data_IF_676815153644
#
_entry.id   IF_676815153644
#
_cell.length_a   1.000
_cell.length_b   1.000
_cell.length_c   1.000
_cell.angle_alpha   90.00
_cell.angle_beta   90.00
_cell.angle_gamma   90.00
#
_symmetry.space_group_name_H-M   'P 1'
#
loop_
_entity.id
_entity.type
_entity.pdbx_description
1 polymer ?
#
# COMPACT_ATOMS: atom_id res chain seq x y z
N UNK A 1 13.67 22.38 3.18
CA UNK A 1 13.17 22.25 4.41
C UNK A 1 14.66 22.51 5.43
N UNK A 2 14.32 22.49 7.14
CA UNK A 2 15.62 22.05 7.82
C UNK A 2 15.54 20.61 7.99
N UNK A 3 14.48 19.71 7.51
CA UNK A 3 14.45 18.29 7.59
C UNK A 3 15.35 17.87 6.29
N UNK A 4 15.04 18.64 5.46
CA UNK A 4 16.26 17.89 4.51
C UNK A 4 17.94 18.21 4.09
N UNK A 5 17.96 19.61 5.04
CA UNK A 5 19.05 20.32 4.89
C UNK A 5 19.73 20.06 5.71
N UNK A 6 19.21 19.67 7.26
CA UNK A 6 19.83 19.22 8.62
C UNK A 6 20.01 17.60 8.51
N UNK A 7 18.64 17.43 8.20
CA UNK A 7 18.84 15.48 8.54
C UNK A 7 18.84 14.97 7.27
N UNK A 8 18.98 15.25 6.06
CA UNK A 8 19.10 14.72 4.91
C UNK A 8 18.06 13.78 4.80
N UNK A 9 17.02 14.00 5.38
CA UNK A 9 15.52 12.84 5.11
C UNK A 9 14.80 13.82 3.79
N UNK A 10 14.63 13.08 3.07
CA UNK A 10 13.35 13.33 2.13
C UNK A 10 12.23 13.65 2.78
N UNK A 11 11.57 14.31 2.07
CA UNK A 11 10.04 15.11 2.74
C UNK A 11 9.18 14.13 1.66
N UNK A 12 9.44 13.08 0.44
CA UNK A 12 8.97 12.28 -0.54
C UNK A 12 7.22 13.42 -1.08
N UNK A 13 7.79 14.59 -1.11
CA UNK A 13 6.83 15.43 -1.90
C UNK A 13 6.08 15.28 -3.16
N UNK A 14 6.72 14.30 -3.96
CA UNK A 14 6.15 13.04 -5.03
C UNK A 14 5.01 11.90 -4.58
N UNK A 15 5.00 11.67 -3.18
CA UNK A 15 4.36 10.28 -2.89
C UNK A 15 3.29 11.17 -1.46
N UNK A 16 3.52 11.77 -0.85
CA UNK A 16 3.20 13.09 0.06
C UNK A 16 2.48 13.82 -0.10
N UNK A 17 1.40 14.20 0.66
CA UNK A 17 0.60 15.67 -0.01
C UNK A 17 0.40 16.43 0.77
N UNK A 18 1.84 17.32 1.15
CA UNK A 18 1.88 18.13 1.92
C UNK A 18 0.87 19.10 2.20
N UNK A 19 0.14 20.00 0.82
CA UNK A 19 -0.97 20.87 1.01
C UNK A 19 -1.83 20.24 2.08
N UNK A 20 -2.29 19.09 1.59
CA UNK A 20 -3.30 18.45 2.81
C UNK A 20 -2.55 17.96 4.41
N UNK A 21 -1.82 17.56 4.50
CA UNK A 21 -1.46 17.41 5.92
C UNK A 21 -1.30 19.07 6.39
N UNK A 22 -0.94 19.98 5.92
CA UNK A 22 -1.28 21.16 6.23
C UNK A 22 -2.36 21.82 6.63
N UNK A 23 -3.54 21.31 5.57
CA UNK A 23 -4.60 21.49 5.76
C UNK A 23 -5.69 21.50 6.75
N UNK A 24 -5.22 20.09 7.17
CA UNK A 24 -5.31 18.76 8.17
C UNK A 24 -5.43 19.17 9.55
N UNK A 25 -3.97 19.88 9.53
CA UNK A 25 -3.41 20.57 10.73
C UNK A 25 -3.72 21.72 11.37
N UNK A 26 -4.13 22.67 10.10
CA UNK A 26 -4.78 23.95 10.17
C UNK A 26 -6.08 23.93 11.05
N UNK A 27 -7.29 23.53 9.90
CA UNK A 27 -8.25 22.80 10.20
C UNK A 27 -8.38 22.16 11.73
N UNK A 28 -7.46 21.03 12.42
CA UNK A 28 -7.82 20.68 13.77
C UNK A 28 -7.33 22.01 14.71
N UNK A 29 -6.57 22.62 13.99
CA UNK A 29 -5.92 24.42 14.86
C UNK A 29 -7.93 25.09 15.22
N UNK A 30 -8.13 25.62 14.01
CA UNK A 30 -9.24 25.86 13.87
C UNK A 30 -10.73 25.39 15.05
N UNK A 31 -10.62 24.36 15.33
CA UNK A 31 -11.31 23.26 15.95
C UNK A 31 -11.44 23.63 17.38
N UNK A 32 -10.26 23.22 17.70
CA UNK A 32 -9.52 23.21 18.84
C UNK A 32 -9.49 24.76 19.95
N UNK A 33 -9.09 25.29 18.90
CA UNK A 33 -8.39 26.96 19.29
C UNK A 33 -9.56 28.16 18.44
N UNK A 34 -10.42 27.78 17.91
CA UNK A 34 -10.98 28.98 16.73
C UNK A 34 -12.55 28.53 16.98
N UNK A 35 -13.04 27.65 17.90
CA UNK A 35 -14.66 27.36 17.78
C UNK A 35 -14.90 26.84 16.18
N UNK A 36 -14.07 26.24 15.43
CA UNK A 36 -13.96 26.01 14.22
C UNK A 36 -14.54 26.78 12.96
N UNK A 37 -14.13 28.62 13.54
CA UNK A 37 -14.83 29.35 12.57
C UNK A 37 -13.37 29.80 11.95
N UNK A 38 -13.63 29.89 10.81
CA UNK A 38 -12.54 30.23 9.36
C UNK A 38 -11.73 31.34 9.84
N UNK A 39 -10.52 31.49 10.05
CA UNK A 39 -9.94 32.86 10.44
C UNK A 39 -8.83 33.30 8.82
N UNK A 40 -8.32 34.47 8.80
CA UNK A 40 -7.40 34.97 7.63
C UNK A 40 -6.24 34.06 7.76
N UNK A 41 -5.83 33.37 9.22
CA UNK A 41 -4.18 32.82 9.08
C UNK A 41 -4.81 31.18 8.39
N UNK A 42 -5.83 30.61 8.54
CA UNK A 42 -6.34 29.14 7.80
C UNK A 42 -5.95 29.49 6.10
N UNK A 43 -6.78 30.56 6.13
CA UNK A 43 -7.16 30.69 4.43
C UNK A 43 -5.72 30.92 3.62
N UNK A 44 -4.69 31.51 4.21
CA UNK A 44 -3.39 31.93 4.03
C UNK A 44 -2.48 30.78 3.86
N UNK A 45 -2.35 29.97 4.97
CA UNK A 45 -1.81 28.76 5.26
C UNK A 45 -2.04 27.55 4.47
N UNK A 46 -3.52 27.15 4.17
CA UNK A 46 -3.89 26.30 3.71
C UNK A 46 -4.31 26.41 1.59
N UNK A 47 -4.02 27.57 1.31
CA UNK A 47 -4.75 28.41 0.08
C UNK A 47 -5.81 27.97 -0.43
N UNK A 48 -6.55 27.78 0.58
CA UNK A 48 -8.11 27.39 0.79
C UNK A 48 -8.87 26.50 -0.31
N UNK A 49 -8.61 25.47 -0.29
CA UNK A 49 -8.91 24.51 -1.01
C UNK A 49 -10.23 24.64 -1.35
N UNK A 50 -10.61 24.53 -0.13
CA UNK A 50 -12.25 24.31 -0.27
C UNK A 50 -13.44 25.55 -0.11
N UNK A 51 -12.49 26.78 -0.73
CA UNK A 51 -13.39 28.22 -0.94
C UNK A 51 -13.93 28.37 0.19
N UNK A 52 -13.29 28.37 1.42
CA UNK A 52 -14.27 28.87 2.88
C UNK A 52 -14.36 30.31 2.87
N UNK A 53 -14.85 30.90 3.20
CA UNK A 53 -15.62 32.25 3.65
C UNK A 53 -14.61 32.63 5.11
N UNK A 54 -13.84 33.85 5.53
CA UNK A 54 -13.73 34.02 6.94
C UNK A 54 -15.01 34.17 7.84
N UNK A 55 -15.10 33.61 8.53
CA UNK A 55 -16.39 33.51 10.05
C UNK A 55 -17.25 32.62 9.57
N UNK A 56 -17.08 31.19 8.42
CA UNK A 56 -17.62 30.41 8.19
C UNK A 56 -17.12 29.52 9.52
N UNK A 57 -18.52 28.20 9.44
CA UNK A 57 -18.09 27.34 10.32
C UNK A 57 -18.03 26.07 9.96
N UNK A 58 -16.41 25.23 10.27
CA UNK A 58 -15.90 24.27 9.18
C UNK A 58 -16.98 23.05 10.28
N UNK A 59 -17.36 22.37 9.62
CA UNK A 59 -17.79 20.20 10.41
C UNK A 59 -16.78 19.86 9.16
N UNK A 60 -16.59 18.80 10.54
CA UNK A 60 -16.04 17.21 9.85
C UNK A 60 -16.68 16.21 10.06
N UNK A 61 -17.36 15.66 8.23
CA UNK A 61 -17.39 14.40 8.49
C UNK A 61 -16.23 12.96 8.59
N UNK A 62 -16.81 12.11 8.63
CA UNK A 62 -16.22 10.30 8.68
C UNK A 62 -15.46 10.55 8.17
N UNK A 63 -15.64 11.05 6.39
CA UNK A 63 -15.08 11.04 4.87
C UNK A 63 -13.72 11.81 5.15
N UNK A 64 -13.71 12.56 5.93
CA UNK A 64 -12.76 14.07 6.01
C UNK A 64 -12.11 13.18 7.10
N UNK A 65 -12.86 12.76 8.28
CA UNK A 65 -11.74 12.42 9.26
C UNK A 65 -10.42 10.86 8.74
N UNK A 66 -11.10 9.85 8.24
CA UNK A 66 -10.54 8.59 7.67
C UNK A 66 -9.64 9.27 6.27
N UNK A 67 -9.88 10.01 5.60
CA UNK A 67 -8.60 10.86 4.58
C UNK A 67 -7.66 11.44 5.52
N UNK A 68 -8.05 12.04 6.47
CA UNK A 68 -6.60 12.77 7.09
C UNK A 68 -5.69 11.44 8.09
N UNK A 69 -6.20 10.67 8.44
CA UNK A 69 -5.78 9.59 8.78
C UNK A 69 -5.03 8.85 8.29
N UNK A 70 -5.57 8.60 6.80
CA UNK A 70 -4.76 7.83 6.37
C UNK A 70 -3.50 8.71 5.57
N UNK A 71 -3.71 9.88 5.00
CA UNK A 71 -2.41 10.88 4.86
C UNK A 71 -1.72 10.86 6.14
N UNK A 72 -1.67 10.72 7.22
CA UNK A 72 -0.82 11.52 7.99
C UNK A 72 -0.31 10.10 8.40
N UNK A 73 -0.87 8.79 8.44
CA UNK A 73 -0.25 7.46 8.67
C UNK A 73 0.96 7.03 7.27
N UNK A 74 0.48 7.33 6.52
CA UNK A 74 1.19 7.39 4.89
C UNK A 74 2.72 8.23 5.03
N UNK A 75 2.63 9.66 5.57
CA UNK A 75 3.34 10.38 5.73
C UNK A 75 4.48 9.90 7.05
N UNK A 76 3.75 9.67 8.25
CA UNK A 76 4.62 9.02 9.04
C UNK A 76 5.38 7.93 8.74
N UNK A 77 4.89 7.50 8.05
CA UNK A 77 5.42 5.57 7.31
C UNK A 77 6.69 6.41 6.80
N UNK A 78 6.09 7.02 5.28
CA UNK A 78 7.47 7.23 4.41
C UNK A 78 8.34 7.98 5.06
N UNK A 79 8.34 8.80 6.01
CA UNK A 79 9.50 9.40 6.74
C UNK A 79 10.20 8.68 7.88
N UNK A 80 9.57 7.44 8.37
CA UNK A 80 10.24 6.58 8.94
C UNK A 80 11.15 5.65 8.28
N UNK A 81 10.55 5.11 7.39
CA UNK A 81 11.65 4.61 6.00
C UNK A 81 12.90 5.37 5.61
N UNK A 82 12.81 6.71 5.19
CA UNK A 82 13.45 7.62 5.27
C UNK A 82 14.67 7.72 6.44
N UNK A 83 14.41 7.62 8.00
CA UNK A 83 15.24 8.01 8.74
C UNK A 83 15.90 6.25 8.68
N UNK A 84 15.25 5.65 8.37
CA UNK A 84 15.54 4.20 8.51
C UNK A 84 16.58 3.86 7.29
N UNK A 85 16.73 4.23 6.65
CA UNK A 85 17.39 4.06 5.14
C UNK A 85 18.70 5.14 5.04
N UNK A 86 18.42 5.65 5.80
CA UNK A 86 19.89 7.03 5.93
C UNK A 86 20.56 6.60 7.46
N UNK A 87 19.87 6.61 8.28
CA UNK A 87 20.37 6.34 9.82
C UNK A 87 21.03 4.98 10.07
N UNK A 88 20.09 4.32 9.58
CA UNK A 88 20.32 2.36 10.41
C UNK A 88 20.66 1.76 8.65
N UNK A 89 21.54 2.27 7.90
CA UNK A 89 21.63 1.09 6.52
C UNK A 89 22.10 0.31 6.86
N UNK A 90 22.50 -0.44 8.29
CA UNK A 90 23.17 -1.95 8.20
C UNK A 90 21.64 -2.87 8.47
N UNK A 91 20.18 -1.98 8.76
CA UNK A 91 19.17 -2.89 8.94
C UNK A 91 18.38 -2.50 8.16
N UNK A 92 18.53 -2.50 7.14
CA UNK A 92 17.37 -1.98 5.53
C UNK A 92 16.68 -3.01 5.13
N UNK A 93 17.24 -4.56 5.16
CA UNK A 93 16.15 -5.68 5.36
C UNK A 93 15.10 -5.87 6.22
N UNK A 94 15.29 -4.74 7.71
CA UNK A 94 14.14 -5.00 8.27
C UNK A 94 13.48 -3.56 7.87
N UNK A 95 13.74 -2.85 7.44
CA UNK A 95 13.22 -1.70 6.63
C UNK A 95 12.12 -2.33 5.56
N UNK A 96 12.62 -2.83 4.65
CA UNK A 96 12.08 -3.62 3.33
C UNK A 96 11.18 -4.75 4.10
N UNK A 97 11.13 -5.51 5.17
CA UNK A 97 10.11 -6.55 5.88
C UNK A 97 9.41 -5.87 5.93
N UNK A 98 9.70 -5.11 6.67
CA UNK A 98 8.06 -4.01 7.12
C UNK A 98 7.46 -3.19 6.06
N UNK A 99 8.63 -2.55 5.09
CA UNK A 99 7.29 -2.24 4.04
C UNK A 99 6.56 -3.47 3.41
N UNK A 100 6.94 -4.05 3.56
CA UNK A 100 6.24 -5.67 2.86
C UNK A 100 4.93 -6.07 3.93
N UNK A 101 5.17 -5.87 4.81
CA UNK A 101 3.91 -6.35 6.12
C UNK A 101 2.97 -5.03 6.14
N UNK A 102 3.58 -3.74 6.02
CA UNK A 102 2.43 -2.34 5.72
C UNK A 102 1.98 -2.22 4.54
N UNK A 103 2.39 -2.93 3.34
CA UNK A 103 2.06 -3.04 1.94
C UNK A 103 0.63 -4.19 2.10
N UNK A 104 1.06 -5.13 3.07
CA UNK A 104 -0.09 -6.29 3.23
C UNK A 104 -1.05 -5.78 3.77
N UNK A 105 -1.15 -5.29 4.79
CA UNK A 105 -2.08 -4.59 6.08
C UNK A 105 -2.96 -3.67 4.93
N UNK A 106 -2.26 -2.65 4.42
CA UNK A 106 -3.11 -1.87 3.57
C UNK A 106 -4.16 -2.42 2.47
N UNK A 107 -3.27 -3.51 2.02
CA UNK A 107 -4.45 -4.34 1.07
C UNK A 107 -5.60 -4.76 1.76
N UNK A 108 -5.26 -5.46 3.30
CA UNK A 108 -6.73 -6.16 4.00
C UNK A 108 -7.34 -5.05 4.10
N UNK A 109 -7.27 -3.87 4.16
CA UNK A 109 -8.14 -2.49 4.68
C UNK A 109 -8.45 -1.64 3.59
N UNK A 110 -8.21 -2.01 2.56
CA UNK A 110 -8.38 -1.81 0.94
C UNK A 110 -7.93 -0.19 1.03
N UNK A 111 -6.81 0.32 1.29
CA UNK A 111 -6.39 1.47 1.31
C UNK A 111 -4.76 1.33 -0.15
N UNK A 112 -5.52 1.05 -1.44
CA UNK A 112 -5.07 0.34 -2.45
C UNK A 112 -4.13 2.34 -3.22
N UNK A 113 -4.44 3.04 -2.60
CA UNK A 113 -3.66 4.56 -2.89
C UNK A 113 -2.42 4.29 -2.58
N UNK A 114 -2.69 4.08 -0.50
CA UNK A 114 -1.67 4.13 0.32
C UNK A 114 -0.43 2.54 -0.07
N UNK A 115 -0.60 1.80 -0.29
CA UNK A 115 0.21 0.24 -1.26
C UNK A 115 0.63 0.82 -2.37
N UNK A 116 0.18 1.74 -2.91
CA UNK A 116 1.06 1.82 -4.87
C UNK A 116 1.90 3.19 -3.89
N UNK A 117 1.88 4.10 -3.38
CA UNK A 117 2.39 5.10 -2.91
C UNK A 117 4.09 4.48 -1.98
N UNK A 118 3.11 3.45 -1.21
CA UNK A 118 4.62 2.73 -0.36
C UNK A 118 5.41 1.96 -1.05
N UNK A 119 4.72 1.22 -2.21
CA UNK A 119 5.51 0.28 -3.29
C UNK A 119 6.38 1.62 -3.76
N UNK A 120 5.94 2.61 -4.49
CA UNK A 120 6.64 3.16 -5.69
C UNK A 120 7.97 4.04 -4.54
N UNK A 121 7.86 4.04 -2.88
CA UNK A 121 9.19 4.60 -2.41
C UNK A 121 9.83 3.08 -2.42
N UNK A 122 9.65 2.03 -2.28
CA UNK A 122 10.42 1.04 -2.41
C UNK A 122 11.07 0.57 -3.50
N UNK A 123 10.75 0.92 -4.28
CA UNK A 123 11.67 0.89 -6.01
C UNK A 123 12.86 2.32 -5.63
N UNK A 124 12.86 2.92 -5.02
CA UNK A 124 14.31 3.32 -4.72
C UNK A 124 15.56 2.87 -3.92
N UNK A 125 14.81 1.67 -3.26
CA UNK A 125 15.56 0.40 -2.75
C UNK A 125 16.48 -0.15 -3.77
N UNK A 126 18.07 0.08 -3.59
CA UNK A 126 18.58 -1.46 -4.86
C UNK A 126 18.53 -2.26 -3.76
N UNK A 127 18.10 -3.64 -4.30
CA UNK A 127 17.92 -4.95 -3.31
C UNK A 127 19.98 -4.95 -3.58
N UNK A 128 20.65 -5.58 -2.66
CA UNK A 128 22.22 -6.42 -2.19
C UNK A 128 22.55 -7.71 -2.10
N UNK A 129 20.99 -8.75 -1.62
CA UNK A 129 21.38 -9.95 -1.71
C UNK A 129 19.71 -10.69 -1.99
N UNK A 130 19.45 -11.85 -1.99
CA UNK A 130 18.44 -12.81 -2.60
C UNK A 130 17.50 -12.63 -1.41
N UNK A 131 17.63 -11.94 -0.58
CA UNK A 131 16.57 -11.73 0.72
C UNK A 131 15.59 -10.71 0.16
N UNK A 132 16.26 -9.53 -0.22
CA UNK A 132 16.07 -8.41 -0.36
C UNK A 132 15.59 -8.45 -1.43
N UNK A 133 15.68 -9.40 -2.57
CA UNK A 133 15.19 -9.78 -4.08
C UNK A 133 13.59 -9.92 -3.51
N UNK A 134 13.94 -11.01 -3.18
CA UNK A 134 12.76 -11.73 -2.63
C UNK A 134 11.11 -10.99 -1.73
N UNK A 135 12.24 -10.20 -0.88
CA UNK A 135 11.21 -9.21 -0.20
C UNK A 135 10.50 -8.04 -1.01
N UNK A 136 11.21 -7.64 -1.95
CA UNK A 136 10.60 -6.23 -3.31
C UNK A 136 10.03 -7.07 -3.73
N UNK A 137 10.25 -8.29 -4.34
CA UNK A 137 9.13 -8.99 -5.36
C UNK A 137 7.78 -9.43 -4.69
N UNK A 138 7.81 -9.76 -2.69
CA UNK A 138 6.18 -9.87 -2.43
C UNK A 138 6.08 -8.28 -2.26
N UNK A 139 6.36 -7.31 -2.34
CA UNK A 139 6.30 -5.52 -2.35
C UNK A 139 5.71 -5.74 -3.95
N UNK A 140 6.11 -5.68 -4.94
CA UNK A 140 5.62 -5.51 -5.90
C UNK A 140 4.42 -6.34 -6.38
N UNK A 141 4.13 -7.63 -5.92
CA UNK A 141 2.95 -8.09 -5.45
C UNK A 141 1.70 -7.66 -5.17
N UNK A 142 1.69 -6.85 -3.82
CA UNK A 142 1.30 -6.10 -3.34
C UNK A 142 0.65 -5.08 -4.10
N UNK A 143 1.86 -4.08 -4.60
CA UNK A 143 1.33 -3.22 -5.60
C UNK A 143 0.49 -4.12 -7.00
N UNK A 144 0.51 -4.54 -7.25
CA UNK A 144 -0.33 -5.54 -8.50
C UNK A 144 -1.49 -5.66 -8.19
N UNK A 145 -1.63 -6.41 -7.26
CA UNK A 145 -3.02 -6.42 -6.04
C UNK A 145 -3.65 -4.64 -6.32
N UNK A 146 -3.27 -4.08 -5.67
CA UNK A 146 -3.43 -2.79 -5.39
C UNK A 146 -4.15 -2.22 -6.61
N UNK A 147 -2.94 -2.54 -7.96
CA UNK A 147 -3.39 -1.50 -9.18
C UNK A 147 -4.48 -2.72 -10.23
N UNK A 148 -4.46 -3.75 -9.60
CA UNK A 148 -5.39 -4.51 -10.54
C UNK A 148 -7.12 -4.19 -9.42
N UNK A 149 -7.21 -3.94 -8.62
CA UNK A 149 -8.11 -3.37 -7.63
C UNK A 149 -8.91 -2.03 -8.04
N UNK A 150 -7.54 -1.12 -8.60
CA UNK A 150 -8.19 0.17 -8.67
C UNK A 150 -8.34 0.27 -10.32
N UNK A 151 -8.36 -1.01 -11.11
CA UNK A 151 -8.56 -1.10 -12.46
C UNK A 151 -7.82 -0.21 -13.23
N UNK A 152 -6.19 0.48 -12.55
CA UNK A 152 -5.39 0.88 -13.32
C UNK A 152 -4.34 -0.30 -14.67
N UNK A 153 -4.98 -0.28 -15.18
CA UNK A 153 -4.61 -1.81 -16.31
C UNK A 153 -3.09 -0.96 -17.06
N UNK A 154 -2.78 0.14 -17.13
CA UNK A 154 -2.10 0.59 -17.75
C UNK A 154 -0.33 0.39 -16.66
N UNK A 155 -0.61 0.46 -15.23
CA UNK A 155 0.48 0.60 -14.51
C UNK A 155 0.77 -0.63 -13.85
N UNK A 156 -0.71 -1.70 -14.23
CA UNK A 156 -0.60 -2.89 -13.49
C UNK A 156 0.48 -3.59 -15.22
N UNK A 157 0.19 -3.61 -16.09
CA UNK A 157 0.94 -4.19 -17.15
C UNK A 157 2.74 -3.83 -16.66
N UNK A 158 3.06 -3.05 -16.83
CA UNK A 158 4.22 -2.30 -16.59
C UNK A 158 4.39 -3.13 -15.17
N UNK A 159 4.21 -3.09 -14.13
CA UNK A 159 4.52 -3.59 -12.87
C UNK A 159 4.55 -5.24 -13.43
N UNK A 160 3.69 -6.14 -13.84
CA UNK A 160 3.89 -7.38 -14.37
C UNK A 160 5.22 -7.49 -14.93
N UNK A 161 5.25 -6.90 -16.12
CA UNK A 161 6.62 -7.06 -17.27
C UNK A 161 7.87 -7.38 -16.23
N UNK A 162 7.75 -6.45 -15.03
CA UNK A 162 8.83 -6.27 -13.95
C UNK A 162 9.14 -7.49 -13.10
N UNK A 163 8.08 -8.73 -12.93
CA UNK A 163 7.87 -9.66 -12.25
C UNK A 163 8.66 -10.77 -12.65
N UNK A 164 9.80 -11.29 -12.32
CA UNK A 164 10.10 -12.80 -12.89
C UNK A 164 9.56 -13.49 -11.98
N UNK A 165 8.60 -14.41 -12.44
CA UNK A 165 8.26 -16.16 -11.98
C UNK A 165 8.99 -16.99 -12.22
N UNK A 166 9.95 -16.98 -12.87
CA UNK A 166 10.57 -18.11 -13.70
C UNK A 166 10.72 -19.32 -12.42
N UNK A 167 11.45 -19.21 -11.72
CA UNK A 167 11.96 -19.73 -10.46
C UNK A 167 11.16 -19.98 -9.13
N UNK A 168 10.04 -19.08 -9.05
CA UNK A 168 9.23 -18.80 -8.08
C UNK A 168 8.07 -20.11 -7.72
N UNK A 169 8.00 -19.80 -6.16
CA UNK A 169 7.26 -20.79 -5.43
C UNK A 169 5.62 -21.09 -6.04
N UNK A 170 4.94 -21.93 -6.02
CA UNK A 170 3.86 -22.22 -6.55
C UNK A 170 2.83 -21.68 -6.14
N UNK A 171 2.75 -20.63 -5.18
CA UNK A 171 2.30 -19.60 -4.89
C UNK A 171 2.05 -18.65 -5.40
N UNK A 172 3.68 -17.90 -5.58
CA UNK A 172 3.75 -16.88 -6.57
C UNK A 172 3.36 -16.63 -7.88
N UNK A 173 3.13 -18.73 -8.36
CA UNK A 173 2.88 -18.68 -9.70
C UNK A 173 1.03 -18.39 -9.87
N UNK A 174 0.81 -18.75 -8.95
CA UNK A 174 -0.80 -18.46 -8.11
C UNK A 174 -1.37 -17.10 -8.91
N UNK A 175 -0.27 -16.28 -7.88
CA UNK A 175 -0.35 -14.64 -7.68
C UNK A 175 -0.86 -14.30 -8.94
N UNK A 176 0.56 -14.60 -9.72
CA UNK A 176 0.73 -14.01 -11.09
C UNK A 176 -0.09 -14.33 -12.02
N UNK A 177 -0.76 -15.59 -11.62
CA UNK A 177 -1.54 -15.79 -13.15
C UNK A 177 -2.73 -15.50 -12.29
N UNK A 178 -2.95 -15.28 -11.29
CA UNK A 178 -4.46 -14.56 -11.17
C UNK A 178 -4.30 -12.87 -11.83
N UNK A 179 -3.61 -12.39 -11.34
CA UNK A 179 -2.87 -10.97 -11.40
C UNK A 179 -2.68 -11.13 -13.58
N UNK A 180 -2.65 -11.89 -13.85
CA UNK A 180 -2.83 -11.92 -15.28
C UNK A 180 -4.55 -12.43 -15.56
N UNK A 181 -5.29 -12.99 -15.35
CA UNK A 181 -6.77 -13.46 -15.54
C UNK A 181 -6.30 -15.08 -16.09
N UNK A 182 -4.80 -15.52 -15.70
CA UNK A 182 -4.90 -16.19 -16.39
C UNK A 182 -5.51 -18.08 -15.64
N UNK A 183 -6.18 -18.56 -15.70
CA UNK A 183 -6.75 -19.67 -14.68
C UNK A 183 -6.36 -20.93 -15.07
N UNK A 184 -5.36 -21.09 -16.41
CA UNK A 184 -4.85 -22.74 -17.11
C UNK A 184 -3.68 -23.10 -16.02
N UNK A 185 -4.03 -24.10 -15.18
CA UNK A 185 -3.17 -25.02 -14.64
C UNK A 185 -3.69 -24.08 -13.20
N UNK A 186 -4.35 -23.26 -12.65
CA UNK A 186 -4.43 -23.02 -11.64
C UNK A 186 -4.55 -23.58 -10.49
N UNK A 187 -5.44 -24.53 -10.61
CA UNK A 187 -5.45 -25.71 -9.80
C UNK A 187 -4.41 -26.83 -9.45
N UNK A 188 -4.03 -27.06 -10.21
CA UNK A 188 -2.82 -28.01 -10.03
C UNK A 188 -1.22 -27.11 -9.22
N UNK A 189 -1.52 -26.15 -9.55
CA UNK A 189 -0.70 -25.14 -9.07
C UNK A 189 -1.21 -25.06 -7.41
N UNK A 190 -2.15 -24.89 -7.39
CA UNK A 190 -2.65 -24.89 -6.09
C UNK A 190 -2.65 -26.11 -5.19
N UNK A 191 -2.95 -27.14 -5.44
CA UNK A 191 -2.65 -28.47 -5.00
C UNK A 191 -1.11 -28.40 -4.59
N UNK A 192 0.24 -27.93 -5.92
CA UNK A 192 1.19 -28.33 -5.58
C UNK A 192 1.67 -27.22 -4.11
N UNK A 193 0.86 -25.77 -3.91
CA UNK A 193 1.32 -24.81 -2.75
C UNK A 193 0.80 -25.48 -1.68
N UNK A 194 -0.54 -26.36 -1.47
CA UNK A 194 -1.17 -27.23 -0.67
C UNK A 194 0.04 -28.10 -0.06
N UNK A 195 0.65 -28.91 -1.14
CA UNK A 195 1.69 -30.36 -0.45
C UNK A 195 3.13 -29.21 -0.18
N UNK A 196 2.88 -28.29 -0.70
CA UNK A 196 4.58 -27.83 0.02
C UNK A 196 4.28 -27.15 0.79
N UNK A 197 3.23 -27.03 1.79
CA UNK A 197 2.82 -26.36 2.91
C UNK A 197 2.84 -24.70 2.73
N UNK A 198 2.69 -24.46 1.51
CA UNK A 198 2.95 -22.47 0.98
C UNK A 198 1.78 -22.12 1.19
N UNK A 199 0.68 -23.04 0.96
CA UNK A 199 -0.72 -22.54 1.24
C UNK A 199 -2.05 -23.01 2.25
N UNK A 200 -2.37 -22.56 3.31
CA UNK A 200 -3.44 -23.19 4.28
C UNK A 200 -5.10 -22.65 3.83
N UNK A 201 -6.00 -22.99 4.38
CA UNK A 201 -7.30 -22.49 4.23
C UNK A 201 -7.17 -21.25 4.71
N UNK A 202 -6.67 -20.98 6.01
CA UNK A 202 -6.76 -19.71 6.63
C UNK A 202 -5.88 -18.31 5.51
N UNK A 203 -5.07 -19.02 5.05
CA UNK A 203 -4.07 -17.56 4.18
C UNK A 203 -5.14 -17.71 2.92
N UNK A 204 -5.35 -18.74 2.13
CA UNK A 204 -6.51 -18.41 1.17
C UNK A 204 -7.24 -17.61 1.49
N UNK A 205 -8.18 -17.51 2.37
CA UNK A 205 -9.15 -17.01 3.02
C UNK A 205 -8.37 -15.13 3.36
N UNK A 206 -7.89 -15.00 3.67
CA UNK A 206 -6.71 -13.74 4.21
C UNK A 206 -6.38 -13.34 2.92
N UNK A 207 -5.32 -13.22 1.98
CA UNK A 207 -4.98 -13.09 1.29
C UNK A 207 -5.58 -12.08 0.54
N UNK A 208 -5.57 -10.84 -0.06
CA UNK A 208 -6.37 -10.01 -0.83
C UNK A 208 -6.08 -10.41 -2.60
N UNK A 209 -5.02 -11.59 -2.85
CA UNK A 209 -5.14 -12.15 -3.98
C UNK A 209 -6.35 -12.88 -4.62
N UNK A 210 -6.93 -13.64 -3.34
CA UNK A 210 -7.76 -14.72 -3.76
C UNK A 210 -9.11 -13.64 -4.02
N UNK A 211 -9.39 -12.85 -3.68
CA UNK A 211 -10.43 -12.20 -3.66
C UNK A 211 -10.77 -12.07 -5.25
N UNK A 212 -10.13 -12.44 -5.96
CA UNK A 212 -10.45 -12.18 -7.63
C UNK A 212 -10.99 -13.71 -7.85
N UNK A 213 -10.60 -14.65 -7.03
CA UNK A 213 -10.95 -15.76 -7.39
C UNK A 213 -12.50 -16.42 -6.58
N UNK A 214 -12.21 -15.18 -5.45
CA UNK A 214 -13.72 -15.81 -4.91
C UNK A 214 -14.72 -15.21 -5.17
N UNK A 215 -14.33 -14.34 -6.17
CA UNK A 215 -15.57 -13.24 -6.82
C UNK A 215 -16.38 -14.27 -8.20
N UNK A 216 -15.28 -15.69 -8.52
CA UNK A 216 -15.96 -16.41 -9.58
C UNK A 216 -16.06 -17.59 -8.65
N UNK A 217 -17.39 -18.22 -8.52
CA UNK A 217 -18.20 -19.07 -7.81
C UNK A 217 -17.61 -20.49 -7.90
N UNK A 218 -17.71 -20.43 -9.05
CA UNK A 218 -17.11 -21.97 -9.73
C UNK A 218 -15.84 -22.44 -8.96
N UNK A 219 -14.77 -21.55 -9.53
CA UNK A 219 -13.62 -21.45 -9.07
C UNK A 219 -13.11 -21.71 -7.90
N UNK A 220 -13.91 -20.88 -6.94
CA UNK A 220 -13.46 -20.52 -5.51
C UNK A 220 -14.20 -22.07 -5.03
N UNK A 221 -15.25 -22.67 -5.50
CA UNK A 221 -15.58 -24.04 -5.28
C UNK A 221 -14.60 -25.24 -5.30
N UNK A 222 -14.41 -24.71 -6.48
CA UNK A 222 -13.54 -25.87 -6.94
C UNK A 222 -11.93 -26.00 -6.37
N UNK A 223 -11.55 -24.64 -5.85
CA UNK A 223 -10.20 -24.21 -5.17
C UNK A 223 -10.55 -24.76 -3.80
N UNK A 224 -11.68 -24.88 -2.85
CA UNK A 224 -11.99 -25.40 -1.39
C UNK A 224 -11.90 -26.87 -1.28
N UNK A 225 -12.17 -27.37 -2.59
CA UNK A 225 -12.12 -29.03 -2.67
C UNK A 225 -10.66 -29.19 -2.44
N UNK A 226 -10.05 -28.54 -3.31
CA UNK A 226 -8.93 -29.23 -3.03
C UNK A 226 -8.52 -28.97 -1.55
N UNK A 227 -8.50 -28.14 -0.82
CA UNK A 227 -8.34 -28.33 0.95
C UNK A 227 -8.67 -29.69 1.20
N UNK A 228 -10.10 -29.71 1.04
CA UNK A 228 -10.76 -31.48 1.35
C UNK A 228 -10.17 -32.63 1.09
N UNK A 229 -9.25 -32.67 -0.01
CA UNK A 229 -8.97 -33.70 -0.31
C UNK A 229 -7.51 -34.08 -0.20
N UNK A 230 -6.78 -33.47 0.41
CA UNK A 230 -5.08 -33.19 1.02
C UNK A 230 -5.13 -33.20 2.50
#
# INVERSE_FOLDING_TARGET
>A
SHFEEKLTISLERDLINWDKIIEFRERRHLIVHNSSIVNKKYISRTKNPFNFKIGEIIHIDNTYFINALKEFKLGGQLLLFNCWGNWDKENIDSALYEIMIQTFEDLKVKNYETVIKTCKYSEKITARNEQQEDIIFRVNINKAIALKKLKNNAELSKTLKNIQVGTASPIFKIAFQILNDNHNGLIDNFKKAIILDEINIDYYLEWPIFDFVRENEELHFQLLQTFKNN
#
